data_IF_425611410847
#
_entry.id   IF_425611410847
#
_cell.length_a   1.000
_cell.length_b   1.000
_cell.length_c   1.000
_cell.angle_alpha   90.00
_cell.angle_beta   90.00
_cell.angle_gamma   90.00
#
_symmetry.space_group_name_H-M   'P 1'
#
loop_
_entity.id
_entity.type
_entity.pdbx_description
1 polymer ?
#
# COMPACT_ATOMS: atom_id res chain seq x y z
N UNK A 1 -2.94 -22.87 -16.69
CA UNK A 1 -3.35 -22.23 -15.58
C UNK A 1 -2.09 -21.38 -14.20
N UNK A 2 -1.27 -22.17 -13.65
CA UNK A 2 -0.53 -22.04 -12.86
C UNK A 2 0.07 -20.37 -12.67
N UNK A 3 1.02 -20.36 -14.41
CA UNK A 3 1.82 -18.92 -14.59
C UNK A 3 0.71 -17.48 -14.14
N UNK A 4 -0.70 -18.08 -14.20
CA UNK A 4 -1.77 -16.95 -14.19
C UNK A 4 -2.14 -16.78 -13.11
N UNK A 5 -1.99 -17.42 -11.65
CA UNK A 5 -2.04 -16.99 -10.52
C UNK A 5 -0.86 -16.54 -10.24
N UNK A 6 0.01 -17.40 -10.51
CA UNK A 6 1.63 -16.55 -9.60
C UNK A 6 1.71 -14.97 -9.67
N UNK A 7 1.40 -14.34 -10.85
CA UNK A 7 1.06 -13.16 -11.06
C UNK A 7 0.37 -12.09 -10.08
N UNK A 8 -0.93 -12.93 -9.69
CA UNK A 8 -1.74 -12.39 -8.54
C UNK A 8 -1.15 -12.66 -7.46
N UNK A 9 -0.62 -13.50 -7.46
CA UNK A 9 0.15 -13.92 -5.73
C UNK A 9 0.92 -12.85 -5.41
N UNK A 10 1.95 -12.58 -6.91
CA UNK A 10 2.56 -11.91 -6.48
C UNK A 10 2.81 -10.46 -6.39
N UNK A 11 1.48 -9.70 -6.58
CA UNK A 11 0.84 -8.69 -6.14
C UNK A 11 0.73 -8.49 -4.53
N UNK A 12 -0.08 -9.14 -4.88
CA UNK A 12 -0.39 -9.23 -2.92
C UNK A 12 0.69 -9.91 -1.93
N UNK A 13 1.90 -9.84 -2.66
CA UNK A 13 3.28 -10.52 -1.45
C UNK A 13 3.60 -8.97 -1.87
N UNK A 14 3.79 -8.21 -2.91
CA UNK A 14 4.46 -7.12 -2.84
C UNK A 14 3.90 -5.81 -2.19
N UNK A 15 2.71 -6.54 -2.26
CA UNK A 15 1.66 -4.87 -1.36
C UNK A 15 2.36 -5.41 0.44
N UNK A 16 2.27 -6.30 0.77
CA UNK A 16 2.40 -6.76 1.90
C UNK A 16 3.71 -6.44 1.88
N UNK A 17 4.88 -6.74 1.60
CA UNK A 17 5.93 -6.19 1.50
C UNK A 17 5.88 -4.44 1.66
N UNK A 18 5.78 -3.81 1.09
CA UNK A 18 5.33 -2.10 0.68
C UNK A 18 4.72 -2.61 2.38
N UNK A 19 3.50 -2.67 2.99
CA UNK A 19 3.13 -2.26 4.15
C UNK A 19 4.35 -2.66 5.73
N UNK A 20 4.71 -3.62 5.05
CA UNK A 20 5.50 -4.34 6.48
C UNK A 20 6.56 -3.51 6.42
N UNK A 21 7.36 -2.69 5.17
CA UNK A 21 8.46 -2.13 5.35
C UNK A 21 8.15 -0.75 5.54
N UNK A 22 6.73 0.11 6.04
CA UNK A 22 6.08 1.15 5.66
C UNK A 22 6.29 1.35 7.47
N UNK A 23 5.82 0.15 7.77
CA UNK A 23 5.81 0.13 9.47
C UNK A 23 7.16 0.80 10.73
N UNK A 24 8.25 0.39 9.48
CA UNK A 24 9.27 0.98 10.14
C UNK A 24 9.51 2.59 10.03
N UNK A 25 9.16 3.55 9.48
CA UNK A 25 9.28 4.59 9.58
C UNK A 25 8.12 5.16 10.24
N UNK A 26 6.93 4.35 10.53
CA UNK A 26 5.76 4.96 11.17
C UNK A 26 6.42 4.76 13.21
N UNK A 27 6.96 3.95 13.31
CA UNK A 27 7.55 3.64 14.47
C UNK A 27 9.05 4.00 15.15
N UNK A 28 9.53 4.17 14.25
CA UNK A 28 11.42 4.69 14.45
C UNK A 28 10.89 6.35 13.66
N UNK A 29 10.49 7.29 14.29
CA UNK A 29 10.50 8.75 13.49
C UNK A 29 11.94 9.06 13.31
N UNK A 30 13.33 8.50 13.42
CA UNK A 30 14.71 9.15 12.93
C UNK A 30 14.53 8.59 11.32
N UNK A 31 13.75 7.47 10.93
CA UNK A 31 13.62 6.75 9.79
C UNK A 31 12.99 7.30 8.90
N UNK A 32 11.63 7.98 9.51
CA UNK A 32 10.26 8.60 8.83
C UNK A 32 11.28 9.80 8.67
N UNK A 33 12.01 10.76 9.31
CA UNK A 33 12.55 11.90 9.28
C UNK A 33 14.28 11.69 7.74
N UNK A 34 14.31 10.51 7.94
CA UNK A 34 15.53 10.59 7.06
C UNK A 34 14.81 10.54 5.56
N UNK A 35 13.96 9.49 5.48
CA UNK A 35 12.80 9.23 4.08
C UNK A 35 12.40 10.53 3.57
N UNK A 36 11.85 11.58 4.46
CA UNK A 36 11.17 12.51 3.81
C UNK A 36 12.17 13.82 4.35
N UNK A 37 13.57 13.58 4.24
CA UNK A 37 14.05 14.65 4.33
C UNK A 37 13.69 15.74 5.39
N UNK A 38 13.36 15.85 6.78
CA UNK A 38 13.19 16.39 7.53
C UNK A 38 14.19 16.46 8.79
N UNK A 39 14.42 18.17 8.98
CA UNK A 39 15.91 18.37 10.05
C UNK A 39 15.42 18.17 11.31
N UNK A 40 15.87 18.37 12.47
CA UNK A 40 15.44 18.04 13.43
C UNK A 40 13.90 17.45 14.12
N UNK A 41 13.67 16.40 13.56
CA UNK A 41 12.26 15.95 13.52
C UNK A 41 12.20 15.37 14.78
N UNK A 42 11.65 15.72 16.14
CA UNK A 42 11.03 15.40 17.06
C UNK A 42 9.56 15.79 17.48
N UNK A 43 9.11 14.48 17.08
CA UNK A 43 7.69 14.36 16.88
C UNK A 43 6.60 14.37 18.65
N UNK A 44 6.30 15.05 18.88
CA UNK A 44 5.27 14.98 20.36
C UNK A 44 4.40 14.28 20.00
N UNK A 45 4.42 13.56 21.59
CA UNK A 45 3.54 12.69 22.07
C UNK A 45 2.32 11.97 20.88
N UNK A 46 1.66 13.06 20.95
CA UNK A 46 0.05 13.19 20.14
C UNK A 46 0.55 12.21 18.39
N UNK A 47 1.66 12.67 17.29
CA UNK A 47 1.92 12.30 16.64
C UNK A 47 2.65 10.85 16.89
N UNK A 48 3.52 10.68 18.06
CA UNK A 48 3.67 9.42 17.65
C UNK A 48 2.63 8.36 18.24
N UNK A 49 1.55 8.78 18.77
CA UNK A 49 0.05 8.11 19.39
C UNK A 49 -0.20 7.86 17.55
N UNK A 50 -0.41 8.90 17.11
CA UNK A 50 -1.53 8.70 15.40
C UNK A 50 -0.19 7.85 14.42
N UNK A 51 0.91 7.50 14.90
CA UNK A 51 2.00 7.05 13.79
C UNK A 51 1.53 5.43 14.13
N UNK A 52 1.82 5.23 15.76
CA UNK A 52 1.97 3.86 16.56
C UNK A 52 0.51 3.29 15.82
N UNK A 53 -1.06 3.65 15.89
CA UNK A 53 -2.23 3.74 15.27
C UNK A 53 -1.96 3.25 13.74
N UNK A 54 -1.00 4.09 12.33
CA UNK A 54 -0.73 4.06 11.41
C UNK A 54 -0.23 2.60 11.57
N UNK A 55 0.77 2.59 12.10
CA UNK A 55 1.65 1.29 11.87
C UNK A 55 0.52 -0.28 12.24
N UNK A 56 0.05 -0.04 13.59
CA UNK A 56 -0.84 -1.03 13.64
C UNK A 56 -1.74 -1.30 12.50
N UNK A 57 -2.19 -0.30 11.86
CA UNK A 57 -3.33 -0.73 10.16
C UNK A 57 -2.19 -1.10 9.34
N UNK A 58 -1.09 -0.83 9.34
CA UNK A 58 -0.08 -1.06 8.17
C UNK A 58 0.10 -2.86 8.41
N UNK A 59 0.44 -3.38 9.82
CA UNK A 59 0.63 -4.45 10.43
C UNK A 59 -0.43 -5.42 9.72
N UNK A 60 -1.96 -4.85 9.73
CA UNK A 60 -2.95 -5.09 9.40
C UNK A 60 -3.68 -5.44 8.10
N UNK A 61 -3.04 -4.97 7.31
CA UNK A 61 -3.08 -4.39 6.08
C UNK A 61 -2.05 -5.62 5.61
N UNK A 62 -0.82 -5.81 6.19
CA UNK A 62 0.14 -6.84 5.36
C UNK A 62 -0.43 -8.02 5.42
N UNK A 63 -1.25 -8.55 7.12
CA UNK A 63 -1.70 -9.07 6.77
C UNK A 63 -3.28 -10.16 6.17
N UNK A 64 -3.41 -9.11 6.15
CA UNK A 64 -5.01 -8.90 5.18
C UNK A 64 -4.44 -9.20 3.92
N UNK A 65 -3.41 -8.49 2.81
CA UNK A 65 -2.98 -8.93 2.10
C UNK A 65 -2.00 -10.58 2.03
N UNK A 66 -1.46 -10.78 2.81
CA UNK A 66 -0.98 -12.29 2.70
C UNK A 66 -2.17 -13.15 2.57
N UNK A 67 -2.84 -13.04 3.98
CA UNK A 67 -4.16 -13.48 3.71
C UNK A 67 -4.66 -13.90 2.25
N UNK A 68 -5.06 -12.76 1.66
CA UNK A 68 -5.68 -12.74 0.54
C UNK A 68 -4.93 -13.23 -0.60
N UNK A 69 -3.74 -13.62 -0.46
CA UNK A 69 -2.82 -14.07 -1.53
C UNK A 69 -3.00 -15.22 -1.27
N UNK A 70 -3.48 -16.12 -0.21
CA UNK A 70 -3.90 -18.07 -0.41
C UNK A 70 -5.19 -17.69 -1.70
N UNK A 71 -6.15 -17.43 -1.62
CA UNK A 71 -6.89 -17.28 -2.69
C UNK A 71 -7.50 -15.96 -3.19
N UNK A 72 -6.45 -15.40 -4.32
CA UNK A 72 -6.27 -14.53 -4.96
C UNK A 72 -7.60 -13.73 -6.12
N UNK A 73 -8.07 -14.86 -6.46
CA UNK A 73 -9.59 -14.98 -7.51
C UNK A 73 -10.53 -14.63 -6.79
N UNK A 74 -10.86 -15.33 -5.22
CA UNK A 74 -12.10 -15.77 -4.78
C UNK A 74 -12.11 -13.56 -3.60
N UNK A 75 -10.81 -13.68 -3.57
CA UNK A 75 -10.58 -12.13 -2.62
C UNK A 75 -10.30 -11.27 -3.54
N UNK A 76 -10.48 -11.04 -4.82
CA UNK A 76 -9.82 -9.68 -5.68
C UNK A 76 -10.33 -8.47 -5.06
N UNK A 77 -11.43 -8.35 -4.54
CA UNK A 77 -11.93 -7.34 -3.42
C UNK A 77 -11.02 -6.97 -2.80
N UNK A 78 -9.84 -7.51 -2.26
CA UNK A 78 -8.92 -6.92 -1.07
C UNK A 78 -7.93 -5.65 -2.25
N UNK A 79 -7.73 -6.20 -3.42
CA UNK A 79 -7.30 -5.16 -4.49
C UNK A 79 -7.68 -4.23 -4.47
N UNK A 80 -8.97 -4.08 -4.75
CA UNK A 80 -9.80 -2.96 -5.32
C UNK A 80 -9.68 -1.70 -4.01
N UNK A 81 -10.05 -1.96 -2.56
CA UNK A 81 -10.09 -1.95 -0.96
C UNK A 81 -8.67 -1.11 -1.18
N UNK A 82 -7.49 -1.56 -1.47
CA UNK A 82 -6.63 -1.27 -1.58
C UNK A 82 -5.78 -0.13 -2.76
N UNK A 83 -6.42 -0.12 -3.62
CA UNK A 83 -6.55 1.11 -4.49
C UNK A 83 -7.71 2.17 -4.23
N UNK A 84 -8.70 1.88 -3.84
CA UNK A 84 -9.74 2.94 -3.25
C UNK A 84 -10.12 2.02 -2.10
N UNK A 85 -9.98 2.79 -1.26
CA UNK A 85 -10.20 4.04 -0.44
C UNK A 85 -8.25 4.08 -0.17
N UNK A 86 -7.43 3.02 -0.07
CA UNK A 86 -6.45 3.67 0.90
C UNK A 86 -4.95 4.39 0.06
N UNK A 87 -5.02 4.00 -1.66
CA UNK A 87 -3.41 4.55 -1.91
C UNK A 87 -4.43 5.99 -2.63
N UNK A 88 -5.54 6.03 -2.56
CA UNK A 88 -5.92 7.19 -2.82
C UNK A 88 -6.07 8.25 -1.72
N UNK A 89 -6.53 7.90 -0.65
CA UNK A 89 -6.40 8.69 0.79
C UNK A 89 -4.69 8.89 0.23
N UNK A 90 -4.28 8.17 0.86
CA UNK A 90 -2.33 8.06 0.48
C UNK A 90 -1.82 9.35 -0.51
N UNK A 91 -2.35 9.55 -1.45
CA UNK A 91 -1.97 10.66 -2.69
C UNK A 91 -2.42 11.64 -2.16
N UNK A 92 -3.65 11.47 -1.78
CA UNK A 92 -4.70 12.92 -0.69
C UNK A 92 -3.81 13.82 0.00
N UNK A 93 -3.04 12.86 1.32
CA UNK A 93 -2.56 13.51 1.93
C UNK A 93 -1.03 13.68 1.69
N UNK A 94 -0.54 13.09 1.06
CA UNK A 94 1.02 13.70 0.10
C UNK A 94 0.70 14.94 -0.87
N UNK A 95 -0.27 15.02 -1.31
CA UNK A 95 -0.50 16.51 -1.88
C UNK A 95 -0.87 17.38 -0.69
N UNK A 96 -1.31 17.54 0.46
CA UNK A 96 -1.70 18.19 1.13
C UNK A 96 -0.38 18.36 1.92
N UNK A 97 0.91 17.60 2.49
CA UNK A 97 2.07 17.70 3.02
C UNK A 97 2.77 18.44 1.91
N UNK A 98 2.81 18.46 0.34
CA UNK A 98 3.30 19.28 -0.28
C UNK A 98 3.00 20.96 -0.34
N UNK A 99 1.78 20.85 -0.49
CA UNK A 99 0.95 22.27 -0.75
C UNK A 99 0.92 23.13 0.57
N UNK A 100 1.02 22.16 1.71
CA UNK A 100 1.38 22.86 3.10
C UNK A 100 2.83 23.26 3.43
N UNK A 101 3.94 22.98 2.19
CA UNK A 101 5.05 23.30 2.66
C UNK A 101 6.36 22.31 3.50
N UNK A 102 5.37 20.95 4.17
CA UNK A 102 5.56 20.65 5.14
C UNK A 102 6.85 19.42 4.67
N UNK A 103 6.54 18.89 3.50
CA UNK A 103 7.70 18.33 3.11
C UNK A 103 7.98 18.35 1.52
N UNK A 104 9.32 18.46 0.98
CA UNK A 104 9.56 19.14 -0.01
C UNK A 104 9.46 17.74 -1.44
N UNK A 105 8.58 18.28 -2.23
CA UNK A 105 8.60 17.56 -3.39
C UNK A 105 9.18 16.39 -3.85
N UNK A 106 11.02 16.61 -3.67
CA UNK A 106 11.56 15.85 -3.95
C UNK A 106 11.99 14.06 -3.63
N UNK A 107 11.34 14.75 -1.97
CA UNK A 107 11.57 13.42 -1.08
C UNK A 107 10.04 12.84 -1.24
N UNK A 108 9.27 13.28 -1.22
CA UNK A 108 8.04 12.50 -1.76
C UNK A 108 7.68 11.88 -3.17
N UNK A 109 8.34 12.15 -4.47
CA UNK A 109 8.53 11.36 -5.41
C UNK A 109 8.70 9.84 -5.29
N UNK A 110 9.75 9.36 -4.42
CA UNK A 110 9.97 8.08 -4.71
C UNK A 110 9.07 7.22 -3.73
N UNK A 111 8.37 7.90 -3.29
CA UNK A 111 6.58 7.35 -2.62
C UNK A 111 5.78 7.80 -3.90
N UNK A 112 5.54 8.68 -4.48
CA UNK A 112 4.74 8.42 -5.16
C UNK A 112 4.65 7.59 -6.27
N UNK A 113 6.05 7.05 -6.53
CA UNK A 113 6.39 6.49 -8.11
C UNK A 113 5.91 4.80 -7.69
N UNK A 114 5.84 4.89 -6.23
CA UNK A 114 6.13 3.35 -5.48
C UNK A 114 4.27 3.18 -5.48
N UNK A 115 3.50 4.12 -4.97
CA UNK A 115 2.13 4.02 -5.20
C UNK A 115 1.64 4.03 -6.27
N UNK A 116 1.76 4.57 -7.02
CA UNK A 116 1.72 4.48 -8.90
C UNK A 116 2.06 3.42 -9.29
N UNK A 117 3.04 2.88 -8.66
CA UNK A 117 3.26 1.56 -8.92
C UNK A 117 2.42 0.27 -8.51
N UNK A 118 2.29 0.27 -7.32
CA UNK A 118 1.22 -0.79 -6.56
C UNK A 118 0.11 -0.35 -7.32
N UNK A 119 -0.63 0.77 -7.70
CA UNK A 119 -1.52 1.33 -8.23
C UNK A 119 -2.12 0.68 -9.30
N UNK A 120 -1.38 0.50 -10.34
CA UNK A 120 -1.03 -0.25 -11.70
C UNK A 120 -1.19 -1.42 -11.50
N UNK A 121 -0.23 -2.46 -10.68
CA UNK A 121 -0.40 -3.58 -10.23
C UNK A 121 -1.33 -4.21 -9.53
N UNK A 122 -2.06 -3.68 -8.67
CA UNK A 122 -3.14 -4.29 -8.14
C UNK A 122 -4.16 -3.91 -8.87
N UNK A 123 -4.37 -2.90 -9.84
CA UNK A 123 -5.66 -2.40 -11.06
C UNK A 123 -5.50 -4.02 -12.00
N UNK A 124 -3.88 -4.14 -12.64
CA UNK A 124 -4.28 -5.22 -13.52
C UNK A 124 -4.20 -6.15 -12.87
N UNK A 125 -4.12 -6.45 -12.05
CA UNK A 125 -3.76 -7.92 -11.04
C UNK A 125 -5.88 -8.12 -10.64
N UNK A 126 -6.28 -6.88 -10.41
CA UNK A 126 -7.66 -7.25 -10.12
C UNK A 126 -8.66 -7.15 -11.52
N UNK A 127 -8.19 -6.49 -12.87
CA UNK A 127 -8.88 -6.61 -14.09
C UNK A 127 -8.32 -8.62 -14.43
N UNK A 128 -7.21 -8.80 -14.06
CA UNK A 128 -7.22 -10.45 -14.45
C UNK A 128 -7.66 -11.09 -13.69
N UNK A 129 -7.76 -10.96 -12.23
CA UNK A 129 -8.75 -11.70 -11.63
C UNK A 129 -10.38 -12.27 -11.68
N UNK A 130 -10.63 -10.74 -12.09
CA UNK A 130 -11.85 -10.63 -12.90
C UNK A 130 -12.83 -11.89 -14.00
N UNK A 131 -10.99 -11.39 -14.76
CA UNK A 131 -11.47 -12.23 -16.13
C UNK A 131 -11.22 -13.91 -15.89
N UNK A 132 -10.74 -14.28 -15.15
CA UNK A 132 -10.62 -15.88 -14.78
C UNK A 132 -11.94 -16.31 -13.88
N UNK A 133 -12.55 -15.14 -13.15
CA UNK A 133 -13.66 -15.89 -12.63
C UNK A 133 -14.94 -15.72 -13.68
N UNK A 134 -14.91 -15.02 -14.82
CA UNK A 134 -16.12 -14.89 -15.24
C UNK A 134 -15.63 -15.93 -16.65
N UNK A 135 -14.40 -16.42 -16.73
CA UNK A 135 -14.38 -17.77 -17.40
C UNK A 135 -14.68 -19.23 -16.43
N UNK A 136 -14.76 -19.04 -15.28
CA UNK A 136 -14.87 -19.92 -14.51
C UNK A 136 -16.88 -20.39 -14.55
N UNK A 137 -17.12 -19.52 -14.59
CA UNK A 137 -18.66 -18.98 -14.60
C UNK A 137 -19.58 -19.11 -16.25
N UNK A 138 -18.68 -19.18 -16.90
CA UNK A 138 -19.15 -19.94 -18.30
C UNK A 138 -18.56 -21.01 -18.81
N UNK A 139 -18.16 -21.77 -18.06
CA UNK A 139 -17.81 -23.91 -17.76
C UNK A 139 -18.46 -23.84 -17.18
N UNK A 140 -19.21 -23.82 -16.07
CA UNK A 140 -20.28 -24.72 -14.82
C UNK A 140 -21.60 -24.64 -15.69
#
# INVERSE_FOLDING_TARGET
MAGRCDTLRFAYWAGAVVDAVMVVPLLVPRVAAAMLGLHGFTPAPDYRYAAALCAALMAGWTALLVWAGRAPVDRRGVLLLTVCPVLVGLAAAGGYAISSGLVRVGFMAPMLAVQLGLAVLFLSAYRRARFLADEADRRG
#
